data_IF_162808123159
#
_entry.id   IF_162808123159
#
_cell.length_a   1.000
_cell.length_b   1.000
_cell.length_c   1.000
_cell.angle_alpha   90.00
_cell.angle_beta   90.00
_cell.angle_gamma   90.00
#
_symmetry.space_group_name_H-M   'P 1'
#
loop_
_entity.id
_entity.type
_entity.pdbx_description
1 polymer ?
#
# COMPACT_ATOMS: atom_id res chain seq x y z
N UNK A 1 28.20 -62.04 -19.04
CA UNK A 1 26.89 -61.49 -17.94
C UNK A 1 26.61 -60.01 -18.62
N UNK A 2 25.39 -59.72 -18.62
CA UNK A 2 24.66 -58.54 -18.99
C UNK A 2 24.73 -57.23 -17.64
N UNK A 3 25.57 -56.65 -18.15
CA UNK A 3 25.20 -55.59 -17.75
C UNK A 3 24.33 -54.48 -18.09
N UNK A 4 23.35 -54.36 -18.13
CA UNK A 4 22.37 -52.64 -18.44
C UNK A 4 23.22 -51.96 -18.03
N UNK A 5 23.68 -50.65 -18.60
CA UNK A 5 23.49 -49.32 -17.46
C UNK A 5 22.28 -48.18 -17.88
N UNK A 6 21.34 -48.28 -17.90
CA UNK A 6 20.28 -47.86 -17.64
C UNK A 6 20.66 -46.19 -17.30
N UNK A 7 19.94 -45.42 -18.87
CA UNK A 7 20.10 -44.07 -19.04
C UNK A 7 18.92 -43.04 -17.90
N UNK A 8 19.53 -42.82 -17.09
CA UNK A 8 18.54 -42.06 -16.24
C UNK A 8 18.56 -40.60 -16.63
N UNK A 9 16.73 -40.25 -17.38
CA UNK A 9 17.02 -39.04 -17.50
C UNK A 9 16.66 -38.07 -16.40
N UNK A 10 17.26 -36.90 -16.16
CA UNK A 10 17.18 -35.84 -15.57
C UNK A 10 15.56 -35.26 -16.24
N UNK A 11 14.79 -35.46 -15.64
CA UNK A 11 13.59 -34.88 -16.14
C UNK A 11 13.36 -33.47 -15.02
N UNK A 12 13.72 -32.42 -16.14
CA UNK A 12 13.35 -31.17 -15.02
C UNK A 12 11.90 -30.89 -15.48
N UNK A 13 11.41 -31.36 -14.16
CA UNK A 13 9.74 -30.78 -13.81
C UNK A 13 10.40 -29.23 -13.61
N UNK A 14 9.97 -28.64 -14.73
CA UNK A 14 9.64 -27.54 -14.87
C UNK A 14 8.41 -26.82 -13.66
N UNK A 15 8.77 -26.58 -12.26
CA UNK A 15 7.53 -26.48 -11.30
C UNK A 15 6.98 -25.31 -12.40
N UNK A 16 5.99 -25.41 -13.33
CA UNK A 16 5.09 -24.49 -13.26
C UNK A 16 4.06 -23.98 -12.25
N UNK A 17 4.15 -22.52 -11.94
CA UNK A 17 3.86 -21.95 -10.76
C UNK A 17 2.16 -22.07 -11.03
N UNK A 18 1.26 -22.67 -9.91
CA UNK A 18 0.05 -22.83 -10.45
C UNK A 18 -0.50 -21.55 -11.00
N UNK A 19 -1.24 -21.66 -12.10
CA UNK A 19 -1.42 -20.31 -13.35
C UNK A 19 -2.63 -19.64 -11.91
N UNK A 20 -3.25 -19.94 -10.96
CA UNK A 20 -3.56 -18.80 -10.30
C UNK A 20 -2.66 -17.65 -8.83
N UNK A 21 -1.23 -18.27 -9.53
CA UNK A 21 -0.29 -16.95 -8.89
C UNK A 21 0.49 -15.93 -9.83
N UNK A 22 -0.62 -15.39 -10.32
CA UNK A 22 -0.55 -14.39 -11.57
C UNK A 22 0.12 -13.21 -10.58
N UNK A 23 1.23 -13.43 -9.92
CA UNK A 23 2.34 -11.83 -9.56
C UNK A 23 1.51 -10.90 -10.49
N UNK A 24 0.10 -10.49 -9.94
CA UNK A 24 -0.42 -9.53 -9.85
C UNK A 24 0.18 -7.96 -9.65
N UNK A 25 1.68 -7.54 -10.35
CA UNK A 25 1.96 -6.83 -11.01
C UNK A 25 1.20 -5.78 -11.73
N UNK A 26 0.04 -5.57 -11.09
CA UNK A 26 -1.28 -4.70 -11.93
C UNK A 26 -0.56 -3.44 -11.70
N UNK A 27 0.45 -2.72 -12.57
CA UNK A 27 1.22 -1.55 -12.65
C UNK A 27 -0.35 -0.57 -12.34
N UNK A 28 -0.65 -0.34 -10.76
CA UNK A 28 -1.32 0.85 -10.65
C UNK A 28 -0.56 2.43 -10.97
N UNK A 29 -0.65 2.49 -12.58
CA UNK A 29 -0.15 3.82 -13.03
C UNK A 29 -0.95 5.17 -12.69
N UNK A 30 -0.24 5.79 -11.61
CA UNK A 30 -1.32 6.98 -10.91
C UNK A 30 -2.03 8.08 -12.04
N UNK A 31 -1.37 7.61 -12.97
CA UNK A 31 -2.09 8.69 -14.34
C UNK A 31 -3.60 8.48 -14.63
N UNK A 32 -3.43 6.93 -15.00
CA UNK A 32 -5.02 6.27 -15.34
C UNK A 32 -5.80 5.64 -14.09
N UNK A 33 -4.90 6.02 -12.81
CA UNK A 33 -5.72 5.15 -11.61
C UNK A 33 -6.93 6.02 -10.75
N UNK A 34 -7.58 5.73 -11.35
CA UNK A 34 -9.24 6.39 -10.62
C UNK A 34 -9.48 5.75 -8.89
N UNK A 35 -9.58 6.16 -8.13
CA UNK A 35 -10.13 5.03 -6.71
C UNK A 35 -11.39 5.74 -5.96
N UNK A 36 -12.09 4.51 -6.00
CA UNK A 36 -13.90 4.92 -5.84
C UNK A 36 -14.03 4.41 -4.15
N UNK A 37 -15.01 4.74 -3.85
CA UNK A 37 -15.53 4.00 -2.64
C UNK A 37 -14.39 4.01 -1.85
N UNK A 38 -14.74 4.40 -0.49
CA UNK A 38 -13.97 3.40 0.64
C UNK A 38 -14.38 3.39 2.12
N UNK A 39 -13.96 2.83 3.23
CA UNK A 39 -14.62 3.14 4.28
C UNK A 39 -12.90 2.73 5.23
N UNK A 40 -13.38 3.69 6.20
CA UNK A 40 -12.44 4.01 7.12
C UNK A 40 -13.39 2.73 8.21
N UNK A 41 -12.73 1.75 9.06
CA UNK A 41 -13.12 1.20 10.05
C UNK A 41 -12.80 2.21 11.13
N UNK A 42 -13.58 1.75 11.76
CA UNK A 42 -13.48 3.03 13.29
C UNK A 42 -12.14 2.80 14.46
N UNK A 43 -10.71 2.44 13.34
CA UNK A 43 -9.65 1.97 13.93
C UNK A 43 -8.71 2.45 12.28
N UNK A 44 -7.21 2.09 12.99
CA UNK A 44 -6.27 2.66 11.91
C UNK A 44 -6.45 2.09 10.43
N UNK A 45 -7.20 1.27 9.87
CA UNK A 45 -7.41 0.52 9.03
C UNK A 45 -8.06 1.28 8.01
N UNK A 46 -7.94 1.58 7.14
CA UNK A 46 -9.09 1.81 5.91
C UNK A 46 -8.30 0.93 4.63
N UNK A 47 -9.62 1.16 3.78
CA UNK A 47 -9.48 0.43 1.90
C UNK A 47 -10.47 1.36 1.44
N UNK A 48 -10.04 1.06 0.05
CA UNK A 48 -10.46 1.73 -1.50
C UNK A 48 -10.61 0.72 -2.69
N UNK A 49 -11.29 1.26 -3.55
CA UNK A 49 -11.09 0.01 -4.83
C UNK A 49 -10.86 1.27 -5.73
N UNK A 50 -9.63 1.24 -6.51
CA UNK A 50 -8.52 1.62 -7.13
C UNK A 50 -8.87 1.00 -8.49
N UNK A 51 -8.83 1.32 -9.97
CA UNK A 51 -9.70 1.23 -11.25
C UNK A 51 -8.04 1.77 -11.85
N UNK A 52 -7.38 0.63 -12.66
CA UNK A 52 -6.43 0.78 -13.46
C UNK A 52 -6.34 0.02 -14.68
N UNK A 53 -6.20 1.00 -15.92
CA UNK A 53 -6.26 -0.07 -17.10
C UNK A 53 -7.97 -0.65 -17.20
N UNK A 54 -9.02 -0.50 -16.44
CA UNK A 54 -10.34 -1.25 -16.65
C UNK A 54 -10.05 -2.22 -15.71
N UNK A 55 -9.44 -2.52 -14.85
CA UNK A 55 -9.21 -3.35 -13.79
C UNK A 55 -9.46 -2.86 -12.76
N UNK A 56 -10.19 -3.39 -11.75
CA UNK A 56 -10.85 -2.99 -10.24
C UNK A 56 -9.61 -3.70 -9.35
N UNK A 57 -8.87 -2.87 -8.41
CA UNK A 57 -8.27 -3.36 -7.65
C UNK A 57 -7.97 -3.04 -6.04
N UNK A 58 -8.57 -3.94 -4.96
CA UNK A 58 -8.95 -3.56 -3.92
C UNK A 58 -7.83 -3.25 -3.21
N UNK A 59 -7.63 -2.06 -2.39
CA UNK A 59 -6.29 -1.11 -1.56
C UNK A 59 -6.90 -1.54 -0.16
N UNK A 60 -6.04 -1.90 0.60
CA UNK A 60 -6.05 -2.20 2.08
C UNK A 60 -4.98 -1.11 2.66
N UNK A 61 -5.09 -0.52 3.64
CA UNK A 61 -3.80 -0.01 4.17
C UNK A 61 -4.47 0.29 5.70
N UNK A 62 -2.92 0.90 6.49
CA UNK A 62 -3.16 1.14 7.62
C UNK A 62 -2.83 3.07 7.68
N UNK A 63 -3.77 3.48 8.93
CA UNK A 63 -3.50 5.04 9.01
C UNK A 63 -2.28 4.58 10.30
N UNK A 64 -1.60 6.13 10.32
CA UNK A 64 -0.85 6.04 11.92
C UNK A 64 -0.43 7.72 12.02
N UNK A 65 -0.52 8.25 13.04
CA UNK A 65 -0.09 9.41 13.77
C UNK A 65 1.43 9.29 14.05
N UNK A 66 2.44 10.47 13.77
CA UNK A 66 3.35 10.32 13.90
C UNK A 66 3.83 11.73 14.40
N UNK A 67 5.48 12.12 15.05
CA UNK A 67 5.83 13.20 15.37
C UNK A 67 6.64 13.75 14.41
N UNK A 68 6.79 13.01 13.46
CA UNK A 68 7.27 13.76 12.02
C UNK A 68 5.94 14.41 10.97
N UNK A 69 6.34 15.53 11.19
CA UNK A 69 5.64 16.63 9.69
C UNK A 69 6.58 15.57 9.10
N UNK A 70 5.55 15.44 7.44
CA UNK A 70 5.71 15.31 5.96
C UNK A 70 6.02 16.40 5.44
N UNK A 71 5.54 17.53 5.76
CA UNK A 71 5.34 18.92 4.92
C UNK A 71 4.35 18.77 4.25
N UNK A 72 4.77 17.89 2.76
CA UNK A 72 4.20 18.35 1.60
C UNK A 72 3.14 16.77 1.22
N UNK A 73 2.21 16.60 0.79
CA UNK A 73 0.86 15.46 0.71
C UNK A 73 1.99 14.70 -0.48
N UNK A 74 1.63 13.56 0.04
CA UNK A 74 3.05 12.25 -0.74
C UNK A 74 4.24 12.22 -0.59
N UNK A 75 4.86 13.22 0.53
CA UNK A 75 5.85 13.13 1.05
C UNK A 75 5.93 11.71 1.48
N UNK A 76 7.08 10.60 1.53
CA UNK A 76 7.41 9.37 1.78
C UNK A 76 8.12 8.75 2.82
N UNK A 77 8.16 7.55 3.78
CA UNK A 77 9.02 7.26 4.88
C UNK A 77 8.74 5.97 5.27
N UNK A 78 10.01 5.46 5.50
CA UNK A 78 10.19 4.12 5.74
C UNK A 78 9.74 3.41 7.22
N UNK A 79 9.58 4.45 8.22
CA UNK A 79 9.05 4.59 9.20
C UNK A 79 8.19 5.40 9.89
N UNK A 80 7.51 5.40 10.89
CA UNK A 80 6.83 6.30 11.38
C UNK A 80 6.73 6.27 13.29
N UNK A 81 8.27 7.35 13.15
CA UNK A 81 8.44 7.63 14.67
C UNK A 81 6.92 8.37 15.24
N UNK A 82 6.94 7.49 16.46
CA UNK A 82 5.90 8.27 17.72
C UNK A 82 6.69 9.35 18.60
N UNK A 83 6.35 10.38 19.23
CA UNK A 83 7.27 10.94 20.57
C UNK A 83 6.24 10.73 21.90
N UNK A 84 6.98 10.49 22.83
CA UNK A 84 6.15 10.46 23.99
C UNK A 84 5.16 11.10 24.25
N UNK A 85 5.43 12.61 24.29
CA UNK A 85 4.71 13.86 24.26
C UNK A 85 3.74 13.57 23.44
N UNK A 86 2.36 13.17 24.03
CA UNK A 86 0.92 12.55 22.61
C UNK A 86 0.73 13.75 22.13
N UNK A 87 0.58 14.64 22.08
CA UNK A 87 0.12 16.24 21.55
C UNK A 87 1.40 16.25 20.11
N UNK A 88 2.41 15.74 20.24
CA UNK A 88 3.49 16.05 19.36
C UNK A 88 2.61 14.49 18.18
N UNK A 89 2.21 13.87 18.07
CA UNK A 89 1.84 12.69 17.29
C UNK A 89 0.44 13.19 16.03
N UNK A 90 0.45 14.25 15.86
CA UNK A 90 -0.41 14.79 15.07
C UNK A 90 -0.26 14.65 13.69
N UNK A 91 0.74 14.37 13.25
CA UNK A 91 0.80 14.06 11.48
C UNK A 91 0.10 12.81 11.44
N UNK A 92 -0.79 12.84 10.01
CA UNK A 92 -0.82 11.75 9.70
C UNK A 92 -0.32 11.02 8.74
N UNK A 93 0.23 9.78 8.45
CA UNK A 93 0.61 8.96 7.28
C UNK A 93 -0.15 7.52 7.04
N UNK A 94 -0.22 7.56 5.65
CA UNK A 94 -0.76 6.25 5.65
C UNK A 94 -0.03 5.01 4.63
N UNK A 95 -0.72 3.76 5.04
CA UNK A 95 0.74 3.08 3.95
C UNK A 95 -0.40 1.92 3.56
N UNK A 96 0.00 1.02 2.40
CA UNK A 96 -0.99 0.23 1.48
C UNK A 96 -0.31 -0.68 1.75
N UNK A 97 -0.99 -1.73 2.49
CA UNK A 97 -0.69 -3.30 2.84
C UNK A 97 -0.97 -4.34 1.96
N UNK A 98 -2.14 -4.16 1.10
CA UNK A 98 -2.22 -4.94 -0.18
C UNK A 98 -2.81 -3.98 -0.71
N UNK A 99 -2.77 -4.54 -2.35
CA UNK A 99 -2.18 -5.65 -3.05
C UNK A 99 -0.51 -5.90 -2.46
N UNK A 100 0.01 -4.44 -2.34
CA UNK A 100 1.50 -4.65 -1.72
C UNK A 100 1.80 -3.61 -0.83
N UNK A 101 3.08 -3.68 -0.01
CA UNK A 101 3.74 -2.88 0.69
C UNK A 101 4.16 -2.04 0.70
N UNK A 102 3.04 -0.72 0.52
CA UNK A 102 4.05 0.94 0.24
C UNK A 102 5.06 0.99 1.66
N UNK A 103 5.85 2.25 1.30
CA UNK A 103 6.39 3.07 1.97
C UNK A 103 5.13 3.77 2.83
N UNK A 104 5.39 4.49 3.97
CA UNK A 104 4.03 5.48 4.73
C UNK A 104 4.12 6.86 3.71
N UNK A 105 3.21 7.26 3.41
CA UNK A 105 2.95 8.84 2.99
C UNK A 105 2.08 9.69 3.90
N UNK A 106 2.72 11.10 3.64
CA UNK A 106 2.12 11.52 4.89
C UNK A 106 0.97 12.56 3.79
N UNK A 107 -0.38 12.79 4.19
CA UNK A 107 -1.41 13.59 3.55
C UNK A 107 -1.82 14.58 3.90
N UNK A 108 -1.57 15.14 5.76
CA UNK A 108 -2.08 16.34 6.89
C UNK A 108 -1.24 16.16 8.17
N UNK A 109 -1.69 17.33 8.49
CA UNK A 109 -1.17 17.54 10.10
C UNK A 109 -2.42 17.92 10.96
N UNK A 110 -3.03 17.35 11.52
CA UNK A 110 -3.97 17.38 12.10
C UNK A 110 -4.16 18.74 13.26
N UNK A 111 -5.21 18.93 14.23
CA UNK A 111 -5.31 19.75 15.35
C UNK A 111 -4.82 19.18 16.58
N UNK A 112 -4.59 17.53 16.47
CA UNK A 112 -4.08 17.04 18.07
C UNK A 112 -3.93 15.89 17.40
N UNK A 113 -3.21 14.95 18.02
CA UNK A 113 -3.35 13.59 18.21
C UNK A 113 -4.04 12.53 18.37
N UNK A 114 -5.26 13.46 19.47
CA UNK A 114 -6.44 12.78 18.99
C UNK A 114 -7.53 12.93 17.71
N UNK A 115 -7.53 14.05 17.49
CA UNK A 115 -8.14 13.73 15.84
C UNK A 115 -7.12 13.95 15.04
N UNK A 116 -5.87 12.98 14.97
CA UNK A 116 -5.28 12.41 14.07
C UNK A 116 -5.89 11.01 14.42
N UNK A 117 -5.99 10.35 15.81
CA UNK A 117 -6.41 8.89 16.29
C UNK A 117 -7.64 8.57 15.56
N UNK A 118 -8.02 9.57 15.43
CA UNK A 118 -9.95 9.48 14.77
C UNK A 118 -9.79 9.71 13.08
N UNK A 119 -9.37 10.86 12.98
CA UNK A 119 -9.94 11.34 11.35
C UNK A 119 -8.55 10.82 10.54
N UNK A 120 -7.67 10.00 10.77
CA UNK A 120 -6.71 9.67 10.28
C UNK A 120 -6.83 8.68 8.92
N UNK A 121 -7.33 7.42 9.21
CA UNK A 121 -8.33 6.62 8.11
C UNK A 121 -9.13 7.14 7.18
N UNK A 122 -9.78 7.87 7.71
CA UNK A 122 -10.72 8.71 6.92
C UNK A 122 -10.12 9.55 5.95
N UNK A 123 -8.75 9.90 6.30
CA UNK A 123 -8.31 10.96 5.35
C UNK A 123 -7.54 10.26 4.30
N UNK A 124 -7.29 9.06 4.96
CA UNK A 124 -6.21 8.16 3.62
C UNK A 124 -7.17 7.76 2.84
N UNK A 125 -8.42 7.04 3.13
CA UNK A 125 -9.61 7.16 1.91
C UNK A 125 -9.39 8.39 1.08
N UNK A 126 -10.23 9.58 1.90
CA UNK A 126 -10.18 10.64 0.80
C UNK A 126 -9.07 11.21 -0.16
N UNK A 127 -7.47 10.87 0.57
CA UNK A 127 -6.69 11.60 -0.29
C UNK A 127 -5.97 10.04 -1.29
N UNK A 128 -6.44 9.27 -1.18
CA UNK A 128 -6.42 8.16 -2.46
C UNK A 128 -7.48 7.74 -3.38
N UNK A 129 -8.42 9.18 -3.30
CA UNK A 129 -9.65 8.82 -4.20
C UNK A 129 -9.53 10.38 -4.72
N UNK A 130 -8.76 11.70 -4.04
CA UNK A 130 -8.92 12.63 -4.56
C UNK A 130 -7.51 13.26 -5.34
N UNK A 131 -6.56 12.68 -4.94
CA UNK A 131 -5.66 13.30 -4.72
C UNK A 131 -4.18 12.41 -5.76
N UNK A 132 -3.85 13.05 -6.92
CA UNK A 132 -2.92 11.76 -7.56
C UNK A 132 -1.53 11.84 -7.32
N UNK A 133 -1.78 13.33 -6.86
CA UNK A 133 0.74 13.21 -5.78
C UNK A 133 -0.04 12.14 -4.77
N UNK A 134 -0.94 12.19 -3.91
CA UNK A 134 -0.97 11.11 -3.20
C UNK A 134 -0.99 9.62 -3.43
N UNK A 135 -1.87 9.31 -4.71
CA UNK A 135 -2.00 8.03 -5.21
C UNK A 135 -0.49 7.65 -6.25
N UNK A 136 0.02 8.44 -6.58
CA UNK A 136 1.69 8.16 -7.33
C UNK A 136 2.57 8.06 -6.12
N UNK A 137 2.63 8.49 -5.36
CA UNK A 137 3.36 8.22 -3.90
C UNK A 137 3.36 6.65 -2.90
N UNK A 138 2.02 6.59 -3.28
CA UNK A 138 1.71 5.16 -2.29
C UNK A 138 1.82 4.16 -3.49
N UNK A 139 1.54 4.25 -4.73
CA UNK A 139 2.04 2.91 -5.48
C UNK A 139 3.38 3.05 -6.06
N UNK A 140 4.34 4.18 -5.24
CA UNK A 140 5.69 4.18 -6.03
C UNK A 140 6.32 3.39 -6.22
N UNK A 141 6.16 2.03 -5.37
CA UNK A 141 7.06 0.42 -5.13
C UNK A 141 6.62 -0.22 -6.22
N UNK A 142 5.27 -0.39 -6.84
CA UNK A 142 4.73 -1.16 -7.55
C UNK A 142 5.16 -1.22 -9.27
N UNK A 143 5.88 -0.35 -9.51
CA UNK A 143 6.43 -0.23 -10.72
C UNK A 143 7.63 -0.54 -10.92
N UNK A 144 8.67 -1.03 -9.80
CA UNK A 144 9.88 -2.37 -10.19
C UNK A 144 9.70 -3.33 -10.31
#
# INVERSE_FOLDING_TARGET
MKKHLIIAGIICAASIPPAAAVTKCVALNSISTTCSVGYSFARLDWSTTCKTNGISVPIVGIAGCSSQNGGTIGTTSDSLPTSSNSDDNKYCWCKMVSPAVSRWVYYNSLSSAGNCAYNCSGGCVQYAIEKASFRSALFAILSD
#
